data_IF_917002779116
#
_entry.id   IF_917002779116
#
_cell.length_a   1.000
_cell.length_b   1.000
_cell.length_c   1.000
_cell.angle_alpha   90.00
_cell.angle_beta   90.00
_cell.angle_gamma   90.00
#
_symmetry.space_group_name_H-M   'P 1'
#
loop_
_entity.id
_entity.type
_entity.pdbx_description
1 polymer ?
#
# COMPACT_ATOMS: atom_id res chain seq x y z
N UNK A 1 -16.68 4.10 -18.45
CA UNK A 1 -16.44 3.93 -19.92
C UNK A 1 -17.22 4.92 -20.73
N UNK A 2 -18.32 5.58 -20.38
CA UNK A 2 -18.95 6.12 -21.36
C UNK A 2 -18.56 7.50 -22.06
N UNK A 3 -17.42 8.28 -21.23
CA UNK A 3 -17.01 9.56 -21.93
C UNK A 3 -15.95 9.17 -23.07
N UNK A 4 -15.38 8.06 -22.98
CA UNK A 4 -14.39 7.83 -24.08
C UNK A 4 -14.91 7.52 -25.53
N UNK A 5 -15.93 7.03 -25.38
CA UNK A 5 -16.98 6.77 -26.39
C UNK A 5 -17.98 8.09 -26.87
N UNK A 6 -17.59 9.47 -26.31
CA UNK A 6 -18.47 10.48 -26.38
C UNK A 6 -20.44 9.91 -26.25
N UNK A 7 -20.48 8.97 -25.89
CA UNK A 7 -21.64 8.64 -25.78
C UNK A 7 -22.86 9.91 -24.32
N UNK A 8 -23.81 9.74 -24.58
CA UNK A 8 -24.26 10.84 -23.36
C UNK A 8 -24.77 9.57 -22.25
N UNK A 9 -25.57 10.18 -21.35
CA UNK A 9 -26.42 8.92 -20.70
C UNK A 9 -27.75 8.66 -21.45
N UNK A 10 -28.46 9.33 -21.68
CA UNK A 10 -29.76 8.75 -22.57
C UNK A 10 -29.28 8.06 -23.93
N UNK A 11 -28.19 8.44 -24.51
CA UNK A 11 -27.40 6.90 -25.16
C UNK A 11 -26.89 6.07 -24.99
N UNK A 12 -26.23 5.41 -23.37
CA UNK A 12 -25.96 4.45 -22.66
C UNK A 12 -27.56 3.74 -22.23
N UNK A 13 -28.14 4.74 -21.50
CA UNK A 13 -30.02 3.80 -21.24
C UNK A 13 -30.71 3.36 -22.40
N UNK A 14 -30.24 4.00 -23.26
CA UNK A 14 -31.21 3.29 -24.66
C UNK A 14 -30.38 2.46 -25.27
N UNK A 15 -28.81 2.06 -24.97
CA UNK A 15 -28.52 1.00 -25.37
C UNK A 15 -28.79 0.01 -24.29
N UNK A 16 -28.94 0.16 -23.23
CA UNK A 16 -29.22 -0.90 -21.89
C UNK A 16 -30.55 -1.19 -22.12
N UNK A 17 -31.39 -0.40 -22.54
CA UNK A 17 -33.23 -0.72 -22.24
C UNK A 17 -33.38 -0.12 -20.95
N UNK A 18 -33.47 0.91 -20.86
CA UNK A 18 -33.50 1.33 -19.27
C UNK A 18 -33.75 3.37 -19.60
N UNK A 19 -33.94 3.48 -18.73
CA UNK A 19 -34.34 5.58 -18.83
C UNK A 19 -33.04 6.09 -18.30
N UNK A 20 -32.92 7.06 -18.45
CA UNK A 20 -31.51 7.80 -18.43
C UNK A 20 -31.20 8.58 -16.87
N UNK A 21 -32.54 8.68 -16.34
CA UNK A 21 -32.24 8.95 -14.94
C UNK A 21 -32.02 7.83 -14.27
N UNK A 22 -32.36 6.67 -14.35
CA UNK A 22 -31.69 5.20 -13.61
C UNK A 22 -30.21 5.21 -14.16
N UNK A 23 -29.98 5.32 -15.53
CA UNK A 23 -28.22 5.16 -15.45
C UNK A 23 -27.73 6.63 -14.79
N UNK A 24 -28.09 7.88 -14.33
CA UNK A 24 -27.90 8.85 -13.82
C UNK A 24 -27.70 8.33 -11.83
N UNK A 25 -28.83 7.86 -11.86
CA UNK A 25 -28.65 6.98 -10.51
C UNK A 25 -27.61 6.20 -10.07
N UNK A 26 -27.33 5.20 -11.38
CA UNK A 26 -26.50 4.16 -11.40
C UNK A 26 -24.87 4.48 -10.79
N UNK A 27 -24.96 5.87 -12.11
CA UNK A 27 -23.29 6.25 -12.18
C UNK A 27 -23.06 7.18 -11.00
N UNK A 28 -23.68 7.68 -10.18
CA UNK A 28 -23.48 8.35 -9.15
C UNK A 28 -23.57 7.01 -7.55
N UNK A 29 -24.10 5.97 -7.53
CA UNK A 29 -23.98 4.88 -6.85
C UNK A 29 -25.37 4.94 -5.83
N UNK A 30 -26.85 5.93 -6.30
CA UNK A 30 -27.44 6.27 -5.53
C UNK A 30 -28.73 4.81 -5.87
N UNK A 31 -28.70 3.99 -7.27
CA UNK A 31 -29.44 2.61 -7.24
C UNK A 31 -27.96 1.59 -7.67
N UNK A 32 -28.52 0.58 -6.92
CA UNK A 32 -27.80 -0.60 -7.33
C UNK A 32 -28.61 -1.34 -8.78
N UNK A 33 -27.66 -1.50 -9.95
CA UNK A 33 -28.30 -2.12 -10.77
C UNK A 33 -29.03 -3.75 -10.70
N UNK A 34 -29.54 -4.49 -11.59
CA UNK A 34 -29.77 -5.41 -11.62
C UNK A 34 -28.55 -6.41 -12.14
N UNK A 35 -28.24 -7.35 -11.25
CA UNK A 35 -27.31 -8.72 -12.35
C UNK A 35 -27.59 -9.04 -14.23
N UNK A 36 -28.86 -8.43 -14.33
CA UNK A 36 -29.67 -8.17 -15.59
C UNK A 36 -29.08 -7.33 -16.40
N UNK A 37 -29.52 -5.78 -15.89
CA UNK A 37 -28.80 -4.54 -16.10
C UNK A 37 -27.23 -4.44 -16.46
N UNK A 38 -26.74 -5.38 -15.61
CA UNK A 38 -25.53 -5.23 -15.14
C UNK A 38 -24.66 -5.96 -16.90
N UNK A 39 -25.15 -7.31 -17.15
CA UNK A 39 -24.97 -7.75 -18.51
C UNK A 39 -25.44 -7.03 -19.27
N UNK A 40 -26.15 -6.27 -19.41
CA UNK A 40 -26.43 -5.70 -20.59
C UNK A 40 -25.44 -4.69 -20.54
N UNK A 41 -25.04 -3.52 -19.46
CA UNK A 41 -24.38 -2.62 -20.15
C UNK A 41 -22.82 -2.89 -20.09
N UNK A 42 -22.74 -4.38 -19.16
CA UNK A 42 -20.99 -5.09 -19.99
C UNK A 42 -21.02 -5.21 -21.40
N UNK A 43 -22.22 -5.90 -22.15
CA UNK A 43 -22.29 -6.33 -23.26
C UNK A 43 -22.31 -5.34 -24.36
N UNK A 44 -22.86 -4.01 -23.94
CA UNK A 44 -22.99 -2.50 -24.55
C UNK A 44 -20.90 -2.20 -24.44
N UNK A 45 -20.37 -2.35 -24.22
CA UNK A 45 -19.16 -1.67 -23.63
C UNK A 45 -18.29 -2.83 -24.13
N UNK A 46 -18.72 -4.43 -24.45
CA UNK A 46 -18.07 -5.32 -24.82
C UNK A 46 -16.55 -5.73 -23.71
N UNK A 47 -17.05 -5.85 -22.38
CA UNK A 47 -16.73 -6.35 -22.07
C UNK A 47 -16.86 -7.36 -20.76
N UNK A 48 -16.14 -8.13 -19.80
CA UNK A 48 -16.46 -9.06 -18.96
C UNK A 48 -17.24 -7.89 -17.71
N UNK A 49 -18.49 -9.09 -17.41
CA UNK A 49 -19.40 -7.95 -16.30
C UNK A 49 -18.23 -7.94 -15.02
N UNK A 50 -17.08 -8.87 -14.42
CA UNK A 50 -15.95 -8.73 -13.39
C UNK A 50 -15.77 -7.14 -13.85
N UNK A 51 -15.34 -6.68 -14.81
CA UNK A 51 -14.46 -5.02 -14.81
C UNK A 51 -15.30 -3.92 -15.51
N UNK A 52 -16.86 -4.39 -14.66
CA UNK A 52 -17.74 -2.78 -14.54
C UNK A 52 -16.88 -2.81 -12.87
N UNK A 53 -16.70 -3.85 -11.78
CA UNK A 53 -15.84 -3.60 -10.43
C UNK A 53 -14.56 -3.63 -10.30
N UNK A 54 -13.85 -3.38 -11.19
CA UNK A 54 -12.39 -2.93 -11.64
C UNK A 54 -12.40 -1.63 -11.11
N UNK A 55 -11.70 -1.49 -10.33
CA UNK A 55 -10.90 -0.23 -9.82
C UNK A 55 -9.42 0.08 -9.71
N UNK A 56 -9.22 0.65 -10.61
CA UNK A 56 -7.52 0.81 -10.74
C UNK A 56 -7.06 0.83 -9.17
N UNK A 57 -5.77 -0.21 -8.99
CA UNK A 57 -5.70 -0.03 -8.14
C UNK A 57 -4.62 0.76 -8.01
N UNK A 58 -4.14 1.69 -6.58
CA UNK A 58 -2.80 2.12 -6.56
C UNK A 58 -1.08 1.24 -6.97
N UNK A 59 -0.57 1.82 -6.94
CA UNK A 59 0.96 1.82 -6.77
C UNK A 59 0.81 0.40 -5.61
N UNK A 60 0.59 1.77 -4.32
CA UNK A 60 0.82 0.75 -3.12
C UNK A 60 0.15 -0.04 -3.06
N UNK A 61 -1.50 -0.44 -3.12
CA UNK A 61 -2.23 -1.80 -2.99
C UNK A 61 -1.67 -2.48 -3.75
N UNK A 62 -1.02 -2.33 -4.79
CA UNK A 62 -0.30 -3.75 -5.88
C UNK A 62 0.99 -3.94 -4.95
N UNK A 63 1.54 -3.49 -4.70
CA UNK A 63 3.10 -4.10 -3.80
C UNK A 63 2.40 -4.38 -2.29
N UNK A 64 1.29 -3.83 -1.87
CA UNK A 64 0.68 -5.21 -0.51
C UNK A 64 0.20 -6.02 -1.13
N UNK A 65 -0.56 -6.01 -2.22
CA UNK A 65 -1.31 -7.51 -2.88
C UNK A 65 -0.03 -8.48 -2.96
N UNK A 66 1.41 -8.04 -3.45
CA UNK A 66 2.15 -8.49 -3.57
C UNK A 66 2.52 -9.36 -2.90
N UNK A 67 2.61 -8.60 -1.19
CA UNK A 67 3.24 -9.22 0.08
C UNK A 67 1.77 -10.13 0.33
N UNK A 68 0.69 -9.83 0.42
CA UNK A 68 -0.33 -10.26 0.70
C UNK A 68 -0.18 -11.67 -0.02
N UNK A 69 0.24 -12.23 -1.33
CA UNK A 69 0.06 -12.96 -2.08
C UNK A 69 1.39 -14.46 -1.26
N UNK A 70 2.43 -13.82 -1.22
CA UNK A 70 3.80 -14.48 -0.47
C UNK A 70 3.44 -14.59 0.55
N UNK A 71 2.34 -14.47 1.34
CA UNK A 71 2.45 -14.97 2.77
C UNK A 71 1.20 -15.39 2.97
N UNK A 72 0.07 -15.50 1.66
CA UNK A 72 -1.12 -16.48 2.05
C UNK A 72 -0.82 -18.34 2.13
N UNK A 73 0.38 -18.81 1.84
CA UNK A 73 0.51 -20.66 2.04
C UNK A 73 1.83 -20.58 2.77
N UNK A 74 1.78 -19.79 4.01
CA UNK A 74 3.18 -19.86 4.89
C UNK A 74 2.23 -20.38 6.31
N UNK A 75 3.17 -20.90 6.94
CA UNK A 75 3.01 -20.98 8.58
C UNK A 75 2.68 -19.72 9.18
N UNK A 76 2.08 -19.98 10.32
CA UNK A 76 1.48 -18.86 10.80
C UNK A 76 2.31 -18.52 11.67
N UNK A 77 3.37 -19.25 12.41
CA UNK A 77 4.84 -18.84 12.78
C UNK A 77 5.52 -18.10 12.18
N UNK A 78 5.91 -18.40 11.10
CA UNK A 78 6.54 -17.37 9.62
C UNK A 78 5.83 -15.90 9.23
N UNK A 79 4.01 -16.18 9.35
CA UNK A 79 4.00 -15.22 8.84
C UNK A 79 4.06 -13.91 10.70
N UNK A 80 3.45 -14.12 11.45
CA UNK A 80 4.34 -13.80 13.07
C UNK A 80 5.37 -13.41 13.01
N UNK A 81 6.22 -14.19 12.58
CA UNK A 81 8.12 -13.26 12.83
C UNK A 81 8.13 -12.24 11.78
N UNK A 82 7.72 -12.71 10.62
CA UNK A 82 7.48 -11.78 9.55
C UNK A 82 6.90 -10.06 10.04
N UNK A 83 5.59 -10.44 10.59
CA UNK A 83 4.50 -9.16 11.28
C UNK A 83 5.79 -8.63 11.79
N UNK A 84 6.41 -8.99 13.03
CA UNK A 84 7.43 -8.55 14.05
C UNK A 84 8.34 -8.12 13.37
N UNK A 85 9.24 -8.46 12.28
CA UNK A 85 10.09 -7.57 11.47
C UNK A 85 9.78 -6.96 10.96
N UNK A 86 8.37 -6.56 10.45
CA UNK A 86 7.67 -5.58 9.56
C UNK A 86 7.57 -4.47 10.52
N UNK A 87 6.97 -4.87 11.83
CA UNK A 87 7.03 -3.36 12.60
C UNK A 87 7.78 -3.10 13.43
N UNK A 88 9.08 -3.54 13.51
CA UNK A 88 10.37 -2.95 13.91
C UNK A 88 10.97 -2.28 13.29
N UNK A 89 11.12 -2.73 11.85
CA UNK A 89 11.69 -1.91 10.25
C UNK A 89 10.79 -0.79 10.49
N UNK A 90 9.57 -0.75 10.10
CA UNK A 90 8.78 0.60 9.85
C UNK A 90 8.82 1.62 11.46
N UNK A 91 9.07 0.80 12.81
CA UNK A 91 9.42 1.96 13.92
C UNK A 91 10.74 2.14 13.58
N UNK A 92 11.47 1.94 12.83
CA UNK A 92 12.87 2.24 12.66
C UNK A 92 12.99 3.54 11.39
N UNK A 93 12.12 3.08 10.43
CA UNK A 93 11.87 4.16 9.41
C UNK A 93 11.56 5.25 9.97
N UNK A 94 10.13 5.08 10.87
CA UNK A 94 9.33 6.43 11.08
C UNK A 94 10.39 7.50 11.99
N UNK A 95 11.13 6.65 12.83
CA UNK A 95 12.28 7.37 13.34
C UNK A 95 13.80 8.30 12.56
N UNK A 96 13.58 7.42 11.68
CA UNK A 96 14.80 8.11 10.33
C UNK A 96 13.64 9.20 9.70
N UNK A 97 12.69 8.96 9.47
CA UNK A 97 12.35 10.03 8.44
C UNK A 97 11.77 11.37 9.76
N UNK A 98 11.92 11.31 10.88
CA UNK A 98 11.83 12.49 11.82
C UNK A 98 13.31 13.16 12.32
N UNK A 99 14.24 12.63 11.63
CA UNK A 99 15.50 13.02 11.81
C UNK A 99 16.19 14.06 10.65
N UNK A 100 15.14 13.75 9.34
CA UNK A 100 15.61 14.39 7.97
C UNK A 100 15.20 15.89 8.42
N UNK A 101 13.56 16.58 9.11
CA UNK A 101 13.37 17.84 9.69
C UNK A 101 14.41 18.22 10.22
N UNK A 102 15.38 18.29 11.02
CA UNK A 102 16.73 18.83 11.58
C UNK A 102 17.82 18.60 11.33
N UNK A 103 18.01 18.44 9.76
CA UNK A 103 19.02 17.85 8.94
C UNK A 103 19.60 19.59 8.09
N UNK A 104 18.15 20.01 7.70
CA UNK A 104 18.17 21.20 6.71
C UNK A 104 18.40 22.25 7.49
N UNK A 105 18.71 22.15 8.73
CA UNK A 105 19.31 23.66 9.33
C UNK A 105 20.53 23.59 9.78
N UNK A 106 21.69 22.74 8.94
CA UNK A 106 23.34 22.96 8.93
C UNK A 106 23.90 22.35 7.82
N UNK A 107 23.56 23.20 6.86
CA UNK A 107 24.38 24.11 6.01
C UNK A 107 24.76 25.14 5.16
N UNK A 108 25.23 25.90 6.04
CA UNK A 108 25.98 27.39 5.84
C UNK A 108 27.99 26.79 6.23
N UNK A 109 28.29 26.52 6.24
CA UNK A 109 29.76 26.23 5.84
C UNK A 109 30.66 25.00 6.21
N UNK A 110 31.26 24.32 5.43
CA UNK A 110 32.97 23.55 4.81
C UNK A 110 33.06 23.01 6.25
N UNK A 111 33.28 21.44 6.43
CA UNK A 111 34.18 20.67 6.07
C UNK A 111 33.76 19.21 6.23
N UNK A 112 34.34 18.25 5.27
CA UNK A 112 34.19 16.83 5.54
C UNK A 112 34.78 16.17 7.11
N UNK A 113 33.71 16.20 7.89
CA UNK A 113 34.37 15.42 9.24
C UNK A 113 34.41 14.04 8.98
N UNK A 114 35.15 13.14 10.16
CA UNK A 114 35.47 11.59 9.71
C UNK A 114 34.05 10.86 10.21
N UNK A 115 33.90 9.92 9.15
CA UNK A 115 32.34 9.00 9.71
C UNK A 115 32.97 8.14 10.75
N UNK A 116 31.58 8.31 11.48
CA UNK A 116 31.33 7.82 13.06
C UNK A 116 32.43 6.80 13.06
N UNK A 117 32.33 6.04 14.06
CA UNK A 117 32.97 4.64 14.47
C UNK A 117 31.83 3.58 14.37
N UNK A 118 32.33 2.05 13.75
CA UNK A 118 31.32 1.00 13.76
C UNK A 118 31.49 0.70 15.22
N UNK A 119 30.46 0.68 16.23
CA UNK A 119 30.53 -0.15 17.57
C UNK A 119 30.39 -1.48 17.44
N UNK A 120 31.47 -2.51 17.51
CA UNK A 120 31.89 -3.88 17.46
C UNK A 120 31.59 -4.37 19.37
N UNK A 121 30.38 -4.93 19.39
CA UNK A 121 30.40 -5.57 20.88
C UNK A 121 31.47 -6.31 21.17
N UNK A 122 32.20 -6.36 22.13
CA UNK A 122 33.28 -7.22 22.74
C UNK A 122 32.85 -8.28 24.03
N UNK A 123 32.33 -9.41 23.95
CA UNK A 123 31.78 -9.92 24.69
C UNK A 123 32.57 -10.21 26.35
N UNK A 124 31.71 -9.89 27.21
CA UNK A 124 31.78 -10.18 28.67
C UNK A 124 33.17 -11.00 29.13
N UNK A 125 33.69 -9.80 30.09
CA UNK A 125 34.63 -10.98 31.06
C UNK A 125 33.69 -11.44 32.31
N UNK A 126 34.43 -12.47 32.78
CA UNK A 126 34.16 -13.12 34.31
C UNK A 126 35.25 -12.24 35.32
N UNK A 127 34.86 -11.97 36.57
CA UNK A 127 35.18 -12.12 37.63
C UNK A 127 36.55 -11.80 38.03
N UNK A 128 37.10 -10.30 38.98
CA UNK A 128 37.73 -10.11 40.03
C UNK A 128 37.75 -11.47 40.65
N UNK A 129 38.86 -11.85 41.93
CA UNK A 129 38.86 -12.71 43.06
C UNK A 129 40.62 -12.13 43.56
N UNK A 130 40.56 -11.52 44.74
CA UNK A 130 41.77 -11.03 45.44
C UNK A 130 42.80 -11.63 45.46
N UNK A 131 43.68 -11.15 45.72
CA UNK A 131 43.85 -10.05 46.88
C UNK A 131 45.41 -10.26 47.63
N UNK A 132 45.79 -9.20 48.03
CA UNK A 132 46.68 -8.39 48.96
C UNK A 132 48.22 -9.57 49.76
N UNK A 133 49.45 -8.89 49.22
CA UNK A 133 50.26 -8.41 50.06
C UNK A 133 50.82 -9.26 50.86
N UNK A 134 52.14 -9.58 50.83
CA UNK A 134 53.29 -9.03 51.25
C UNK A 134 54.33 -10.41 50.79
#
# INVERSE_FOLDING_TARGET
MRKPRNWSQATLAELCDVSPSYIGSVERGEKLPSLQVLSRIAKVFSVRIGTLFEVPATPEETEIDKISIMLRDKPLEDIHCIAQVTELYLRRLAQLRGYDSEVEKCDSTTEKGPMPPIRIHKDSDPSSANGTGQ
#
